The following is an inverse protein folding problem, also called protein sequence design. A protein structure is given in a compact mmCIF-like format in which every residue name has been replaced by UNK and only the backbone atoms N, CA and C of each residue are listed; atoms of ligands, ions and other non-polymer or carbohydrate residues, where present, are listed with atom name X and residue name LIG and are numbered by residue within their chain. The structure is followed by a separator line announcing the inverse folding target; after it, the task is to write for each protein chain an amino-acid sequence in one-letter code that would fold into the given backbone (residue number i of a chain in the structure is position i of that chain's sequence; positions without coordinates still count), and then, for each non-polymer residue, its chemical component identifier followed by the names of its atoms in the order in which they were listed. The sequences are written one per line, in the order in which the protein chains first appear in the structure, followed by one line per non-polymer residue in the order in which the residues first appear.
data_IF_942687161813
#
_entry.id   IF_942687161813
#
_cell.length_a   1.000
_cell.length_b   1.000
_cell.length_c   1.000
_cell.angle_alpha   90.00
_cell.angle_beta   90.00
_cell.angle_gamma   90.00
#
_symmetry.space_group_name_H-M   'P 1'
#
loop_
_entity.id
_entity.type
_entity.pdbx_description
1 polymer ?
#
# COMPACT_ATOMS: atom_id res chain seq x y z
N UNK A 1 29.93 15.78 -53.53
CA UNK A 1 28.91 15.77 -53.29
C UNK A 1 28.35 14.21 -52.91
N UNK A 2 28.36 13.72 -53.37
CA UNK A 2 28.16 11.99 -53.43
C UNK A 2 29.02 11.41 -51.71
N UNK A 3 29.93 11.67 -51.63
CA UNK A 3 30.79 10.78 -50.48
C UNK A 3 30.23 11.75 -49.19
N UNK A 4 29.68 13.14 -49.22
CA UNK A 4 28.72 13.89 -48.06
C UNK A 4 27.97 13.33 -47.49
N UNK A 5 27.02 12.71 -49.03
CA UNK A 5 25.91 11.82 -48.68
C UNK A 5 25.43 11.10 -47.81
N UNK A 6 26.94 10.07 -48.11
CA UNK A 6 27.25 8.93 -48.08
C UNK A 6 27.35 8.76 -46.03
N UNK A 7 28.39 9.77 -46.05
CA UNK A 7 28.64 10.09 -44.76
C UNK A 7 27.46 10.66 -43.77
N UNK A 8 26.66 11.34 -44.69
CA UNK A 8 25.38 12.25 -43.66
C UNK A 8 24.47 10.43 -43.88
N UNK A 9 24.27 9.66 -44.18
CA UNK A 9 22.79 8.75 -44.26
C UNK A 9 23.40 7.52 -42.98
N UNK A 10 25.23 7.30 -42.86
CA UNK A 10 25.95 6.76 -42.03
C UNK A 10 25.99 7.57 -40.43
N UNK A 11 25.89 8.98 -40.04
CA UNK A 11 26.02 9.49 -39.37
C UNK A 11 24.08 9.09 -38.67
N UNK A 12 23.42 9.32 -39.61
CA UNK A 12 21.46 9.12 -39.10
C UNK A 12 21.32 8.01 -38.60
N UNK A 13 21.74 6.72 -38.94
CA UNK A 13 22.59 5.40 -38.75
C UNK A 13 22.92 5.07 -37.00
N UNK A 14 24.08 6.15 -36.55
CA UNK A 14 24.76 5.60 -36.22
C UNK A 14 23.60 7.27 -34.58
N UNK A 15 23.31 7.38 -34.82
CA UNK A 15 22.24 8.27 -34.10
C UNK A 15 20.94 7.57 -33.52
N UNK A 16 20.59 7.36 -34.65
CA UNK A 16 19.26 5.95 -34.30
C UNK A 16 19.81 4.91 -33.70
N UNK A 17 20.71 4.26 -33.08
CA UNK A 17 21.45 2.92 -33.09
C UNK A 17 21.71 3.85 -31.84
N UNK A 18 22.70 4.86 -31.58
CA UNK A 18 23.00 5.41 -30.10
C UNK A 18 22.03 5.67 -29.65
N UNK A 19 20.50 6.00 -29.70
CA UNK A 19 19.36 6.66 -29.39
C UNK A 19 19.08 5.07 -28.48
N UNK A 20 18.76 4.03 -29.26
CA UNK A 20 18.05 2.58 -29.30
C UNK A 20 18.77 2.34 -27.57
N UNK A 21 20.24 2.31 -27.59
CA UNK A 21 21.16 1.55 -27.00
C UNK A 21 21.04 2.51 -25.85
N UNK A 22 21.11 3.69 -25.40
CA UNK A 22 20.90 4.77 -24.58
C UNK A 22 19.83 4.43 -23.76
N UNK A 23 18.35 3.99 -24.46
CA UNK A 23 17.03 3.75 -23.88
C UNK A 23 17.28 2.44 -23.42
N UNK A 24 18.00 1.50 -23.91
CA UNK A 24 18.04 -0.22 -23.38
C UNK A 24 19.12 0.54 -21.97
N UNK A 25 20.29 1.15 -22.38
CA UNK A 25 21.05 1.34 -21.14
C UNK A 25 20.32 2.37 -19.76
N UNK A 26 19.14 2.80 -20.18
CA UNK A 26 18.67 3.55 -18.80
C UNK A 26 17.22 2.82 -18.39
N UNK A 27 16.61 2.04 -19.12
CA UNK A 27 15.70 0.61 -18.74
C UNK A 27 16.36 -0.25 -17.81
N UNK A 28 17.62 -0.52 -18.42
CA UNK A 28 17.80 -1.60 -17.80
C UNK A 28 18.25 -1.45 -16.36
N UNK A 29 19.50 0.19 -16.04
CA UNK A 29 20.00 0.40 -14.87
C UNK A 29 18.91 0.60 -13.66
N UNK A 30 17.65 1.18 -14.52
CA UNK A 30 16.13 2.12 -13.72
C UNK A 30 15.91 0.38 -13.05
N UNK A 31 15.59 -0.57 -13.77
CA UNK A 31 14.68 -1.57 -13.38
C UNK A 31 15.94 -2.41 -12.26
N UNK A 32 16.97 -2.54 -12.69
CA UNK A 32 17.64 -3.14 -11.60
C UNK A 32 18.11 -2.40 -10.36
N UNK A 33 18.55 -1.31 -10.64
CA UNK A 33 18.37 -0.01 -9.05
C UNK A 33 17.20 0.02 -8.57
N UNK A 34 16.25 -0.43 -9.10
CA UNK A 34 14.55 0.27 -7.99
C UNK A 34 13.94 -1.49 -7.94
N UNK A 35 14.50 -2.38 -8.20
CA UNK A 35 14.27 -3.79 -7.68
C UNK A 35 14.64 -4.13 -6.07
N UNK A 36 13.63 -4.62 -5.69
CA UNK A 36 13.85 -5.55 -4.40
C UNK A 36 14.43 -6.56 -4.16
N UNK A 37 15.82 -6.95 -3.59
CA UNK A 37 15.80 -8.07 -3.38
C UNK A 37 14.75 -9.38 -3.62
N UNK A 38 13.46 -9.50 -3.02
CA UNK A 38 12.49 -10.26 -3.11
C UNK A 38 11.85 -10.11 -4.90
N UNK A 39 11.93 -8.95 -5.53
CA UNK A 39 11.20 -8.82 -6.52
C UNK A 39 12.26 -9.06 -7.80
N UNK A 40 13.65 -9.28 -7.59
CA UNK A 40 14.84 -9.35 -8.45
C UNK A 40 14.41 -11.11 -8.97
N UNK A 41 14.59 -12.08 -8.15
CA UNK A 41 14.11 -13.29 -8.39
C UNK A 41 13.35 -13.47 -9.15
N UNK A 42 12.00 -12.66 -9.07
CA UNK A 42 10.78 -12.81 -10.44
C UNK A 42 11.47 -12.49 -11.72
N UNK A 43 12.59 -11.93 -12.41
CA UNK A 43 12.59 -11.88 -13.76
C UNK A 43 14.14 -12.21 -13.55
N UNK A 44 15.00 -12.73 -12.53
CA UNK A 44 15.99 -12.73 -12.39
C UNK A 44 16.89 -13.73 -13.84
N UNK A 45 16.08 -14.90 -14.62
CA UNK A 45 16.38 -15.60 -14.89
C UNK A 45 16.54 -14.78 -16.97
N UNK A 46 15.37 -13.55 -16.80
CA UNK A 46 15.34 -12.89 -18.04
C UNK A 46 16.41 -11.88 -17.88
N UNK A 47 17.00 -11.18 -16.85
CA UNK A 47 17.98 -10.82 -17.17
C UNK A 47 19.01 -11.19 -17.08
N UNK A 48 19.37 -12.25 -16.99
CA UNK A 48 20.47 -13.05 -17.52
C UNK A 48 20.83 -13.38 -18.92
N UNK A 49 19.32 -13.45 -19.33
CA UNK A 49 19.54 -13.69 -20.95
C UNK A 49 19.43 -12.14 -21.36
N UNK A 50 19.11 -11.00 -20.79
CA UNK A 50 20.00 -9.76 -21.29
C UNK A 50 21.22 -10.05 -21.64
N UNK A 51 21.48 -10.23 -20.08
CA UNK A 51 23.16 -10.04 -20.04
C UNK A 51 24.25 -10.92 -21.08
N UNK A 52 23.63 -12.17 -21.10
CA UNK A 52 24.46 -12.99 -22.40
C UNK A 52 24.14 -12.76 -23.67
N UNK A 53 22.57 -11.33 -23.97
CA UNK A 53 22.62 -11.31 -25.71
C UNK A 53 23.74 -9.67 -25.38
N UNK A 54 23.88 -8.86 -24.42
CA UNK A 54 24.66 -7.82 -24.36
C UNK A 54 25.94 -8.10 -24.59
N UNK A 55 26.43 -8.96 -23.81
CA UNK A 55 27.93 -10.11 -23.60
C UNK A 55 28.43 -10.23 -25.46
N UNK A 56 27.67 -10.72 -25.78
CA UNK A 56 27.77 -11.61 -27.23
C UNK A 56 27.75 -10.03 -28.05
N UNK A 57 26.81 -9.50 -28.29
CA UNK A 57 26.85 -7.97 -28.89
C UNK A 57 27.81 -7.32 -28.70
N UNK A 58 28.45 -7.08 -27.58
CA UNK A 58 29.90 -6.36 -27.41
C UNK A 58 31.22 -7.16 -28.25
N UNK A 59 31.17 -8.64 -27.76
CA UNK A 59 32.13 -8.90 -28.64
C UNK A 59 32.23 -9.60 -29.98
N UNK A 60 30.95 -9.34 -30.49
CA UNK A 60 31.07 -9.79 -32.54
C UNK A 60 30.38 -8.56 -33.24
N UNK A 61 30.13 -7.62 -32.43
CA UNK A 61 28.96 -6.58 -33.32
C UNK A 61 29.81 -5.39 -33.29
N UNK A 62 30.10 -4.27 -34.60
CA UNK A 62 29.89 -3.35 -34.54
C UNK A 62 28.98 -2.40 -35.32
N UNK A 63 29.16 -1.03 -35.62
CA UNK A 63 28.31 -0.12 -35.73
C UNK A 63 28.11 -0.55 -37.07
N UNK A 64 29.08 -1.04 -37.94
CA UNK A 64 28.52 -0.99 -39.42
C UNK A 64 28.27 -2.13 -40.15
N UNK A 65 28.24 -3.40 -39.27
CA UNK A 65 27.41 -4.87 -39.12
C UNK A 65 26.39 -4.87 -39.58
N UNK A 66 25.97 -5.70 -40.66
CA UNK A 66 24.68 -5.56 -41.24
C UNK A 66 24.00 -6.35 -39.83
N UNK A 67 24.36 -7.23 -39.25
CA UNK A 67 23.47 -7.64 -38.16
C UNK A 67 23.14 -6.68 -37.20
N UNK A 68 23.66 -5.26 -36.55
CA UNK A 68 23.56 -4.46 -35.60
C UNK A 68 21.92 -3.93 -35.35
N UNK A 69 21.46 -3.96 -36.42
CA UNK A 69 20.30 -2.97 -36.73
C UNK A 69 19.35 -3.97 -35.75
N UNK A 70 19.42 -5.49 -36.07
CA UNK A 70 18.48 -6.07 -35.68
C UNK A 70 18.91 -6.98 -34.49
N UNK A 71 20.41 -6.62 -34.00
CA UNK A 71 20.52 -7.09 -32.16
C UNK A 71 19.91 -5.95 -31.33
N UNK A 72 20.53 -4.00 -32.06
CA UNK A 72 19.79 -3.27 -31.04
C UNK A 72 18.19 -3.38 -30.97
N UNK A 73 17.16 -3.75 -32.01
CA UNK A 73 15.99 -4.11 -32.12
C UNK A 73 15.58 -4.65 -31.15
N UNK A 74 16.44 -5.77 -31.39
CA UNK A 74 16.11 -7.46 -30.19
C UNK A 74 16.26 -6.79 -28.70
N UNK A 75 17.36 -6.11 -28.73
CA UNK A 75 17.66 -6.19 -27.40
C UNK A 75 16.83 -4.97 -26.86
N UNK A 76 16.47 -4.07 -27.24
CA UNK A 76 15.36 -3.09 -26.99
C UNK A 76 14.08 -3.44 -26.67
N UNK A 77 13.80 -4.71 -27.30
CA UNK A 77 12.47 -5.40 -27.18
C UNK A 77 12.50 -5.79 -26.14
N UNK A 78 13.46 -6.86 -26.05
CA UNK A 78 13.36 -8.01 -24.71
C UNK A 78 13.54 -6.93 -23.41
N UNK A 79 14.26 -5.97 -23.39
CA UNK A 79 14.69 -4.57 -22.24
C UNK A 79 13.52 -4.71 -22.14
N UNK A 80 12.90 -3.75 -22.84
CA UNK A 80 11.15 -2.72 -22.50
C UNK A 80 10.12 -3.53 -22.35
N UNK A 81 9.95 -5.01 -22.65
CA UNK A 81 9.11 -5.77 -22.51
C UNK A 81 9.04 -6.27 -21.04
N UNK A 82 10.11 -7.01 -20.33
CA UNK A 82 11.02 -6.80 -18.77
C UNK A 82 10.59 -5.40 -17.89
N UNK A 83 10.61 -4.29 -18.73
CA UNK A 83 10.51 -2.54 -18.43
C UNK A 83 9.07 -2.74 -17.58
N UNK A 84 8.50 -2.32 -19.06
CA UNK A 84 6.76 -2.72 -18.39
C UNK A 84 6.37 -3.20 -17.57
N UNK A 85 6.75 -4.35 -17.44
CA UNK A 85 6.32 -5.60 -16.49
C UNK A 85 6.75 -4.92 -15.00
N UNK A 86 7.78 -4.89 -14.70
CA UNK A 86 8.08 -4.26 -13.37
C UNK A 86 7.91 -2.81 -13.10
N UNK A 87 7.39 -1.94 -14.14
CA UNK A 87 6.47 -0.85 -13.93
C UNK A 87 5.50 -1.38 -13.39
N UNK A 88 4.59 -2.04 -14.19
CA UNK A 88 3.30 -2.18 -14.01
C UNK A 88 3.24 -3.25 -12.04
N UNK A 89 4.17 -3.80 -11.83
CA UNK A 89 4.45 -4.39 -10.73
C UNK A 89 4.78 -3.45 -9.22
N UNK A 90 5.48 -2.48 -9.85
CA UNK A 90 5.79 -1.65 -8.43
C UNK A 90 4.53 -0.46 -8.40
N UNK A 91 3.73 0.08 -9.66
CA UNK A 91 2.60 0.42 -9.96
C UNK A 91 1.26 -0.12 -8.85
N UNK A 92 1.30 -1.29 -9.32
CA UNK A 92 0.18 -2.27 -8.30
C UNK A 92 0.59 -2.31 -7.10
N UNK A 93 1.69 -2.35 -6.61
CA UNK A 93 1.99 -2.17 -5.26
C UNK A 93 2.25 -1.30 -4.62
N UNK A 94 2.27 -0.22 -5.11
CA UNK A 94 2.11 1.30 -4.85
C UNK A 94 0.82 1.55 -4.60
N UNK A 95 -0.23 1.52 -5.39
CA UNK A 95 -1.86 1.63 -5.62
C UNK A 95 -1.95 0.98 -3.93
N UNK A 96 -2.00 -0.71 -3.91
CA UNK A 96 -1.92 -1.26 -3.01
C UNK A 96 -1.64 -0.72 -1.16
N UNK A 97 -0.54 0.36 -1.66
CA UNK A 97 -0.10 0.98 -0.06
C UNK A 97 -0.67 2.33 -0.19
N UNK A 98 -1.17 2.85 -1.42
CA UNK A 98 -1.77 3.88 -1.14
C UNK A 98 -2.69 4.05 -0.38
N UNK A 99 -3.71 2.91 -0.86
CA UNK A 99 -5.50 2.29 -0.13
C UNK A 99 -5.42 2.16 1.14
N UNK A 100 -4.07 1.40 1.64
CA UNK A 100 -3.92 0.64 2.72
C UNK A 100 -3.35 2.31 3.80
N UNK A 101 -2.73 3.24 3.32
CA UNK A 101 -2.86 3.71 4.04
C UNK A 101 -3.46 5.54 4.64
N UNK A 102 -4.03 5.48 2.97
CA UNK A 102 -5.50 5.81 3.22
C UNK A 102 -6.51 5.03 3.87
N UNK A 103 -6.74 4.03 4.43
CA UNK A 103 -7.55 2.98 5.02
C UNK A 103 -6.61 3.83 6.50
N UNK A 104 -5.23 3.06 6.93
CA UNK A 104 -4.87 3.59 8.06
C UNK A 104 -4.86 4.36 9.15
N UNK A 105 -5.33 5.82 8.31
CA UNK A 105 -5.39 7.30 9.11
C UNK A 105 -6.87 7.77 9.25
N UNK A 106 -7.47 6.46 8.94
CA UNK A 106 -9.19 6.37 9.51
C UNK A 106 -8.91 5.87 10.98
N UNK A 107 -9.56 6.65 12.09
CA UNK A 107 -9.66 6.07 13.42
C UNK A 107 -10.95 4.83 13.40
N UNK A 108 -10.65 4.27 13.55
CA UNK A 108 -11.84 2.96 14.16
C UNK A 108 -12.95 3.49 15.30
N UNK A 109 -12.52 4.57 15.95
CA UNK A 109 -13.27 4.65 17.04
C UNK A 109 -13.76 6.13 16.57
N UNK A 110 -15.15 6.36 16.30
CA UNK A 110 -15.65 7.88 16.39
C UNK A 110 -16.45 8.13 17.23
N UNK A 111 -16.04 9.18 17.78
CA UNK A 111 -16.83 10.50 18.98
C UNK A 111 -18.15 10.79 18.18
N UNK A 112 -19.15 10.60 19.01
CA UNK A 112 -20.18 12.15 18.46
C UNK A 112 -19.84 13.20 18.83
N UNK A 113 -20.47 14.38 17.87
CA UNK A 113 -20.22 15.78 18.61
C UNK A 113 -21.16 16.11 19.23
N UNK A 114 -22.02 15.33 19.71
CA UNK A 114 -22.88 16.03 20.89
C UNK A 114 -22.55 15.11 22.35
N UNK A 115 -22.62 15.46 23.31
CA UNK A 115 -22.23 15.19 24.61
C UNK A 115 -24.03 13.71 24.94
N UNK A 116 -23.64 12.40 25.15
CA UNK A 116 -24.36 11.72 25.32
C UNK A 116 -25.10 11.39 26.70
N UNK A 117 -25.95 10.93 27.26
CA UNK A 117 -25.90 10.31 28.63
C UNK A 117 -25.52 9.03 28.14
N UNK A 118 -24.99 8.61 29.96
CA UNK A 118 -24.19 7.58 29.86
C UNK A 118 -25.17 5.24 28.94
N UNK A 119 -25.90 5.85 29.47
CA UNK A 119 -26.93 4.56 29.00
C UNK A 119 -26.89 4.93 27.28
N UNK A 120 -27.00 5.60 26.17
CA UNK A 120 -27.06 5.62 25.12
C UNK A 120 -25.55 5.62 24.79
N UNK A 121 -24.60 5.92 25.67
CA UNK A 121 -23.18 6.01 25.20
C UNK A 121 -23.13 4.28 25.31
N UNK A 122 -22.75 3.80 26.07
CA UNK A 122 -22.74 1.96 26.46
C UNK A 122 -23.31 0.98 25.57
N UNK A 123 -24.75 1.93 25.03
CA UNK A 123 -25.55 0.82 23.87
C UNK A 123 -25.00 1.47 22.38
N UNK A 124 -24.44 2.65 22.14
CA UNK A 124 -24.26 3.32 21.17
C UNK A 124 -22.53 2.33 20.99
N UNK A 125 -21.82 1.67 22.03
CA UNK A 125 -20.24 1.31 22.22
C UNK A 125 -20.81 -0.57 21.83
N UNK A 126 -22.32 -0.58 22.24
CA UNK A 126 -22.48 -2.70 21.96
C UNK A 126 -22.94 -1.83 20.20
N UNK A 127 -23.74 -1.07 20.17
CA UNK A 127 -24.27 -1.01 19.09
C UNK A 127 -23.33 -1.12 17.57
N UNK A 128 -21.72 -0.53 18.06
CA UNK A 128 -20.69 -0.22 17.14
C UNK A 128 -20.25 -1.90 16.40
N UNK A 129 -20.49 -2.49 17.22
CA UNK A 129 -20.09 -4.08 17.11
C UNK A 129 -21.28 -4.63 16.14
N UNK A 130 -22.13 -3.79 15.57
CA UNK A 130 -23.36 -4.48 15.26
C UNK A 130 -23.62 -3.85 14.02
N UNK A 131 -23.94 -2.66 14.04
CA UNK A 131 -23.85 -1.09 12.31
C UNK A 131 -22.76 -0.54 11.53
N UNK A 132 -22.06 0.04 12.87
CA UNK A 132 -20.37 0.57 11.88
C UNK A 132 -19.74 -0.63 11.68
N UNK A 133 -19.47 -1.87 12.12
CA UNK A 133 -19.11 -3.01 11.52
C UNK A 133 -19.54 -3.08 10.26
N UNK A 134 -20.63 -3.30 9.62
CA UNK A 134 -21.46 -3.69 8.55
C UNK A 134 -20.62 -2.65 7.75
N UNK A 135 -20.47 -1.51 7.68
CA UNK A 135 -20.01 -0.75 6.31
C UNK A 135 -18.74 -0.28 6.57
N UNK A 136 -18.03 -0.63 7.69
CA UNK A 136 -16.64 -0.80 7.33
C UNK A 136 -15.90 -2.09 7.39
N UNK A 137 -16.31 -3.33 7.88
CA UNK A 137 -16.15 -4.74 6.98
C UNK A 137 -16.37 -4.59 5.42
N UNK A 138 -17.99 -3.89 4.92
CA UNK A 138 -18.15 -4.04 3.47
C UNK A 138 -16.85 -3.12 2.78
N UNK A 139 -16.82 -2.28 3.46
CA UNK A 139 -15.13 -1.85 2.82
C UNK A 139 -13.80 -2.41 2.80
N UNK A 140 -13.43 -3.11 3.93
CA UNK A 140 -12.57 -3.72 3.66
C UNK A 140 -12.77 -4.76 2.81
N UNK A 141 -13.53 -5.79 2.96
CA UNK A 141 -14.32 -6.80 2.23
C UNK A 141 -13.92 -6.18 0.41
N UNK A 142 -14.37 -5.14 0.28
CA UNK A 142 -13.77 -4.16 -1.50
C UNK A 142 -12.42 -4.17 -1.23
N UNK A 143 -12.07 -3.65 -0.64
CA UNK A 143 -10.21 -3.54 -0.84
C UNK A 143 -9.64 -4.78 -0.92
N UNK A 144 -10.10 -5.37 -0.29
CA UNK A 144 -9.08 -6.94 -0.17
C UNK A 144 -9.94 -7.31 -1.91
N UNK A 145 -10.80 -7.32 -2.13
CA UNK A 145 -11.29 -7.70 -3.79
C UNK A 145 -10.43 -7.05 -4.69
N UNK A 146 -10.24 -5.64 -4.10
CA UNK A 146 -9.28 -4.83 -5.53
C UNK A 146 -7.26 -5.36 -4.90
N UNK A 147 -7.10 -5.81 -4.07
CA UNK A 147 -5.50 -5.61 -3.78
C UNK A 147 -5.74 -7.39 -4.29
N UNK A 148 -6.58 -8.46 -3.91
CA UNK A 148 -6.19 -9.78 -4.69
C UNK A 148 -6.29 -9.45 -6.14
N UNK A 149 -7.18 -8.64 -7.05
CA UNK A 149 -7.56 -8.44 -8.29
C UNK A 149 -5.75 -7.64 -8.91
N UNK A 150 -5.25 -7.03 -7.85
CA UNK A 150 -4.08 -6.26 -8.24
C UNK A 150 -3.02 -7.15 -8.06
N UNK A 151 -2.60 -8.14 -6.99
CA UNK A 151 -1.66 -9.50 -7.35
C UNK A 151 -1.89 -10.07 -8.09
N UNK A 152 -3.00 -10.44 -8.67
CA UNK A 152 -3.52 -11.67 -9.43
C UNK A 152 -3.06 -11.04 -11.11
N UNK A 153 -3.52 -9.57 -11.39
CA UNK A 153 -2.71 -8.64 -12.56
C UNK A 153 -0.86 -8.90 -12.50
N UNK A 154 -0.77 -8.67 -11.64
CA UNK A 154 0.93 -8.69 -11.21
C UNK A 154 1.35 -9.87 -11.46
N UNK A 155 0.90 -10.98 -10.87
CA UNK A 155 1.07 -12.56 -11.09
C UNK A 155 1.39 -13.20 -12.45
N UNK A 156 0.10 -12.36 -12.98
CA UNK A 156 -0.17 -12.77 -15.06
C UNK A 156 0.80 -11.49 -15.83
N UNK A 157 1.35 -10.74 -15.48
CA UNK A 157 2.40 -9.93 -15.75
C UNK A 157 3.29 -10.53 -15.84
N UNK A 158 3.97 -10.90 -14.48
CA UNK A 158 5.56 -11.67 -14.37
C UNK A 158 5.54 -13.36 -14.59
N UNK A 159 4.07 -13.79 -15.20
CA UNK A 159 4.65 -15.01 -15.98
C UNK A 159 4.86 -15.92 -15.00
N UNK A 160 4.84 -15.69 -13.47
CA UNK A 160 5.67 -16.55 -12.74
C UNK A 160 4.52 -17.91 -11.84
N UNK A 161 4.79 -18.57 -12.20
CA UNK A 161 4.19 -19.89 -11.36
C UNK A 161 3.71 -19.88 -10.03
N UNK A 162 2.32 -19.96 -9.89
CA UNK A 162 1.67 -18.85 -8.27
C UNK A 162 2.35 -19.68 -7.44
N UNK A 163 2.59 -21.39 -7.78
CA UNK A 163 3.18 -22.16 -6.52
C UNK A 163 4.98 -22.51 -6.22
N UNK A 164 5.43 -21.32 -6.88
CA UNK A 164 6.98 -21.13 -7.01
C UNK A 164 7.12 -20.63 -5.60
N UNK A 165 8.16 -20.25 -5.08
CA UNK A 165 8.82 -20.31 -3.48
C UNK A 165 8.94 -19.03 -3.67
N UNK A 166 9.55 -18.30 -4.99
CA UNK A 166 9.70 -17.43 -5.20
C UNK A 166 8.64 -16.64 -5.35
N UNK A 167 7.61 -16.92 -5.93
CA UNK A 167 5.93 -16.28 -5.71
C UNK A 167 5.60 -15.53 -4.31
N UNK A 168 5.89 -16.69 -3.43
CA UNK A 168 5.47 -16.70 -2.41
C UNK A 168 6.37 -15.78 -1.47
N UNK A 169 7.16 -15.68 -1.36
CA UNK A 169 8.32 -14.59 -1.23
C UNK A 169 8.09 -13.07 -0.93
N UNK A 170 7.52 -13.13 -2.67
CA UNK A 170 6.93 -11.49 -2.96
C UNK A 170 5.38 -11.42 -2.20
N UNK A 171 4.98 -12.57 -2.09
CA UNK A 171 3.27 -12.38 -1.15
C UNK A 171 3.65 -11.99 -0.01
N UNK A 172 4.59 -12.69 1.08
CA UNK A 172 5.00 -12.43 2.38
C UNK A 172 5.66 -10.66 2.33
N UNK A 173 6.17 -10.49 1.35
CA UNK A 173 7.20 -9.13 1.57
C UNK A 173 5.38 -8.14 1.47
N UNK A 174 4.61 -8.68 0.39
CA UNK A 174 3.57 -7.55 0.34
C UNK A 174 2.72 -7.77 1.73
N UNK A 175 2.05 -9.05 2.22
CA UNK A 175 2.00 -9.22 3.47
C UNK A 175 2.43 -8.67 4.76
N UNK A 176 3.65 -8.50 4.75
CA UNK A 176 4.30 -7.75 5.65
C UNK A 176 3.89 -5.83 5.65
N UNK A 177 3.86 -5.65 4.47
CA UNK A 177 3.65 -4.22 4.58
C UNK A 177 2.05 -4.08 4.72
N UNK A 178 1.11 -4.99 4.40
CA UNK A 178 -0.30 -5.53 4.66
C UNK A 178 -0.42 -5.04 6.49
N UNK A 179 0.29 -5.78 7.30
CA UNK A 179 0.50 -5.89 8.50
C UNK A 179 0.73 -4.77 9.17
N UNK A 180 2.00 -3.92 8.47
CA UNK A 180 2.55 -2.22 9.30
C UNK A 180 1.57 -1.39 9.19
N UNK A 181 0.52 -1.49 7.96
CA UNK A 181 -0.62 -0.73 7.85
C UNK A 181 -1.55 -0.87 8.72
N UNK A 182 -2.10 -2.10 9.04
CA UNK A 182 -3.20 -2.53 9.80
C UNK A 182 -2.48 -2.01 11.33
N UNK A 183 -1.31 -2.35 11.42
CA UNK A 183 -0.70 -1.78 13.19
C UNK A 183 -0.85 -0.58 13.13
N UNK A 184 -0.15 0.41 12.17
CA UNK A 184 -0.56 1.98 12.10
C UNK A 184 -2.22 2.20 12.21
N UNK A 185 -3.02 2.01 11.75
CA UNK A 185 -4.72 2.01 12.17
C UNK A 185 -4.56 1.81 13.19
N UNK A 186 -4.42 0.59 14.08
CA UNK A 186 -4.70 0.47 15.42
C UNK A 186 -4.13 1.52 16.10
N UNK A 187 -2.75 1.98 15.73
CA UNK A 187 -1.83 3.51 16.90
C UNK A 187 -2.73 4.57 16.72
N UNK A 188 -3.28 4.78 15.60
CA UNK A 188 -3.64 6.04 15.27
C UNK A 188 -5.02 6.30 15.78
N UNK A 189 -5.93 5.02 15.67
CA UNK A 189 -7.23 4.71 16.69
C UNK A 189 -7.38 5.63 17.64
N UNK A 190 -6.06 4.10 18.54
CA UNK A 190 -5.91 4.78 20.25
C UNK A 190 -5.41 6.24 20.32
N UNK A 191 -4.63 6.47 19.59
CA UNK A 191 -4.32 7.89 19.48
C UNK A 191 -4.94 8.97 19.50
N UNK A 192 -6.15 8.82 18.63
CA UNK A 192 -7.23 9.65 18.30
C UNK A 192 -7.94 9.78 19.62
N UNK A 193 -8.57 8.52 19.92
CA UNK A 193 -9.01 8.17 21.59
C UNK A 193 -8.52 8.81 22.72
N UNK A 194 -7.14 8.58 22.35
CA UNK A 194 -6.29 9.31 23.71
C UNK A 194 -6.54 11.02 23.66
N UNK A 195 -6.50 10.97 22.33
CA UNK A 195 -7.44 12.96 22.26
C UNK A 195 -8.18 13.29 22.54
N UNK A 196 -9.43 12.17 22.43
CA UNK A 196 -10.89 12.48 22.86
C UNK A 196 -10.79 12.80 24.42
N UNK A 197 -9.83 12.56 24.72
CA UNK A 197 -9.50 12.74 26.34
C UNK A 197 -8.89 13.64 27.09
N UNK A 198 -8.09 14.44 26.11
CA UNK A 198 -7.30 15.49 26.54
C UNK A 198 -7.80 16.64 27.38
N UNK A 199 -7.99 16.57 28.59
CA UNK A 199 -8.45 17.87 29.75
C UNK A 199 -7.51 19.11 28.70
N UNK A 200 -6.55 19.19 28.68
CA UNK A 200 -6.67 21.11 27.75
C UNK A 200 -7.36 21.29 26.67
N UNK A 201 -7.60 20.32 25.99
CA UNK A 201 -8.57 20.35 24.67
C UNK A 201 -9.95 20.51 24.93
N UNK A 202 -10.30 20.19 26.50
CA UNK A 202 -11.74 20.32 26.93
C UNK A 202 -11.39 21.46 27.42
N UNK A 203 -10.74 22.23 28.25
CA UNK A 203 -10.47 23.27 29.24
C UNK A 203 -10.24 24.62 27.59
N UNK A 204 -9.95 24.33 26.75
CA UNK A 204 -9.58 25.42 25.53
C UNK A 204 -11.03 24.93 24.46
N UNK A 205 -12.11 24.31 24.75
CA UNK A 205 -13.24 24.43 23.82
C UNK A 205 -13.17 23.58 22.84
N UNK A 206 -12.12 23.11 22.54
CA UNK A 206 -12.01 22.28 21.09
C UNK A 206 -12.89 20.89 21.19
N UNK A 207 -12.85 20.76 22.06
CA UNK A 207 -13.58 19.01 21.87
C UNK A 207 -14.71 19.09 23.44
N UNK A 208 -15.73 18.90 23.05
CA UNK A 208 -17.01 18.75 23.52
C UNK A 208 -16.64 18.06 25.40
N UNK A 209 -17.57 18.09 26.57
CA UNK A 209 -17.65 16.86 26.96
C UNK A 209 -18.14 15.84 26.71
N UNK A 210 -18.02 14.03 27.33
CA UNK A 210 -17.89 12.77 26.65
C UNK A 210 -19.88 12.32 26.90
N UNK A 211 -19.54 12.54 28.33
CA UNK A 211 -21.17 12.31 29.31
C UNK A 211 -21.60 13.36 29.33
N UNK A 212 -23.29 13.11 29.24
CA UNK A 212 -23.90 14.17 30.29
C UNK A 212 -24.63 13.63 31.48
N UNK A 213 -24.12 13.35 32.43
CA UNK A 213 -24.78 13.23 33.89
C UNK A 213 -25.69 14.20 34.45
N UNK A 214 -26.85 13.15 34.94
CA UNK A 214 -27.92 13.93 35.51
C UNK A 214 -28.06 14.04 37.08
N UNK A 215 -27.74 14.97 37.50
CA UNK A 215 -27.57 15.02 38.68
C UNK A 215 -29.14 15.30 39.43
N UNK A 216 -29.44 14.63 40.62
CA UNK A 216 -30.85 14.87 40.68
C UNK A 216 -30.87 14.50 42.85
N UNK A 217 -31.46 15.38 42.91
CA UNK A 217 -32.03 15.80 44.31
C UNK A 217 -32.55 14.59 44.95
N UNK A 218 -32.19 13.47 45.43
CA UNK A 218 -32.87 12.43 46.49
C UNK A 218 -32.99 12.77 47.86
N UNK A 219 -33.78 13.39 48.03
CA UNK A 219 -34.74 13.89 49.45
C UNK A 219 -33.26 14.69 50.07
N UNK A 220 -32.60 14.68 51.05
CA UNK A 220 -31.82 15.18 51.67
C UNK A 220 -30.51 15.34 50.60
N UNK A 221 -29.72 14.60 50.11
CA UNK A 221 -28.66 13.68 49.22
C UNK A 221 -28.37 14.26 47.68
N UNK A 222 -27.73 14.36 47.21
CA UNK A 222 -26.88 15.02 46.19
C UNK A 222 -26.96 13.56 45.13
N UNK A 223 -27.67 12.81 44.62
CA UNK A 223 -27.75 11.99 43.74
C UNK A 223 -27.26 11.89 42.42
N UNK A 224 -26.23 11.50 41.64
CA UNK A 224 -25.66 11.32 40.47
C UNK A 224 -26.36 9.91 39.55
N UNK A 225 -26.38 10.25 38.81
CA UNK A 225 -27.36 9.24 37.89
C UNK A 225 -26.23 9.16 36.74
N UNK A 226 -24.93 8.35 36.64
CA UNK A 226 -24.68 7.85 35.27
C UNK A 226 -24.48 6.39 35.62
N UNK A 227 -25.90 5.81 35.95
CA UNK A 227 -25.82 4.49 36.06
C UNK A 227 -25.80 3.45 34.29
N UNK A 228 -24.94 2.30 34.17
CA UNK A 228 -25.16 1.93 33.05
C UNK A 228 -26.08 0.32 33.12
N UNK A 229 -26.87 0.17 32.31
CA UNK A 229 -27.11 -1.06 32.65
C UNK A 229 -26.37 -2.52 32.07
N UNK A 230 -25.94 -2.67 32.73
CA UNK A 230 -25.07 -4.45 32.29
C UNK A 230 -26.16 -5.40 32.11
N UNK A 231 -26.27 -6.21 31.06
CA UNK A 231 -26.73 -7.10 30.26
C UNK A 231 -26.15 -8.61 30.69
N UNK A 232 -24.80 -8.35 31.14
CA UNK A 232 -23.84 -9.48 32.11
C UNK A 232 -23.19 -8.85 33.19
N UNK A 233 -23.26 -9.91 34.09
CA UNK A 233 -22.59 -10.01 35.39
C UNK A 233 -23.51 -9.08 36.69
N UNK A 234 -23.66 -10.29 37.37
CA UNK A 234 -24.09 -10.22 38.64
C UNK A 234 -22.85 -9.15 39.30
N UNK A 235 -23.50 -7.94 40.27
CA UNK A 235 -22.47 -6.89 41.22
C UNK A 235 -21.39 -7.02 41.54
N UNK A 236 -19.97 -7.01 40.67
CA UNK A 236 -18.94 -6.54 41.34
C UNK A 236 -18.74 -5.27 40.99
N UNK A 237 -19.46 -3.93 41.52
CA UNK A 237 -18.63 -2.87 41.77
C UNK A 237 -17.34 -3.06 41.87
N UNK A 238 -16.44 -2.93 41.09
CA UNK A 238 -14.94 -2.21 40.79
C UNK A 238 -14.44 -1.10 41.58
N UNK A 239 -15.55 -0.29 41.81
CA UNK A 239 -15.78 1.16 42.33
C UNK A 239 -16.16 0.79 44.34
N UNK A 240 -16.17 0.08 44.69
CA UNK A 240 -16.76 -0.42 45.86
C UNK A 240 -15.63 -0.67 46.98
N UNK A 241 -14.45 -0.59 46.39
CA UNK A 241 -13.09 -0.63 47.61
C UNK A 241 -12.15 0.18 46.90
N UNK A 242 -12.41 1.60 46.67
CA UNK A 242 -10.78 2.45 47.20
C UNK A 242 -11.93 3.52 48.02
#
# INVERSE_FOLDING_TARGET
PDYAQVIYEQNEKFREFNGKLELVKSMYNEMITTLHVVEYPLIADEVKNIDALLEDGIKTINWNSTDARGFIDKNLKKTKEIYDRVTLMHDNFKNICDMLDKYAMVPQLERKAKPVIAQAQADMLRNISKDSDKGRHLDLDRKQFLFNALLRKTASAMQVDKKSEVWNRYLLYVEEHILKYLAKNVIVSVQHLLDQFDSGKLSRGEIMPLLLIKLELDEKDVAFSAKFETKDTVERDVWANV
#
